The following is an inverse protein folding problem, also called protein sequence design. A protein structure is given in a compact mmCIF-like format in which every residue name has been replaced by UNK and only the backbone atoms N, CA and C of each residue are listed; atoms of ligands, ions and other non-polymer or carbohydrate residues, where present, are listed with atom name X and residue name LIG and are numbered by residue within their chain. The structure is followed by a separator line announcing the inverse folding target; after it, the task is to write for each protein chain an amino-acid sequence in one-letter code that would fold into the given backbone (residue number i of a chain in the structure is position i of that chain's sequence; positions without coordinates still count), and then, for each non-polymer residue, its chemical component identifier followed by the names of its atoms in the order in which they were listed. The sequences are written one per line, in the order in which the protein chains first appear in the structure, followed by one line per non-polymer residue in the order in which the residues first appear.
data_IF_805970596197
#
_entry.id   IF_805970596197
#
_cell.length_a   1.000
_cell.length_b   1.000
_cell.length_c   1.000
_cell.angle_alpha   90.00
_cell.angle_beta   90.00
_cell.angle_gamma   90.00
#
_symmetry.space_group_name_H-M   'P 1'
#
loop_
_entity.id
_entity.type
_entity.pdbx_description
1 polymer ?
#
# COMPACT_ATOMS: atom_id res chain seq x y z
N UNK A 1 -5.90 -87.11 0.61
CA UNK A 1 -4.57 -86.33 0.36
C UNK A 1 -5.04 -85.34 -0.37
N UNK A 2 -4.93 -84.20 0.44
CA UNK A 2 -6.12 -82.89 -0.73
C UNK A 2 -5.24 -82.04 -0.31
N UNK A 3 -5.19 -81.40 -1.70
CA UNK A 3 -4.87 -79.98 -1.96
C UNK A 3 -4.93 -79.26 -2.94
N UNK A 4 -5.81 -79.06 -4.14
CA UNK A 4 -5.68 -78.32 -5.66
C UNK A 4 -5.78 -77.12 -4.98
N UNK A 5 -4.54 -76.24 -5.21
CA UNK A 5 -4.72 -74.91 -5.12
C UNK A 5 -5.15 -74.71 -6.29
N UNK A 6 -6.95 -73.42 -5.60
CA UNK A 6 -7.86 -72.92 -6.75
C UNK A 6 -6.71 -71.47 -7.26
N UNK A 7 -6.30 -70.91 -7.74
CA UNK A 7 -6.21 -69.93 -8.23
C UNK A 7 -7.43 -68.87 -8.35
N UNK A 8 -6.90 -67.81 -7.45
CA UNK A 8 -8.15 -66.51 -6.94
C UNK A 8 -7.35 -65.78 -8.32
N UNK A 9 -8.74 -65.50 -9.30
CA UNK A 9 -8.61 -64.97 -10.58
C UNK A 9 -9.84 -63.34 -9.98
N UNK A 10 -8.89 -62.45 -9.54
CA UNK A 10 -9.14 -61.15 -9.06
C UNK A 10 -10.09 -60.71 -10.06
N UNK A 11 -11.28 -60.17 -9.79
CA UNK A 11 -12.40 -59.51 -10.55
C UNK A 11 -11.72 -57.52 -10.96
N UNK A 12 -12.12 -57.50 -12.24
CA UNK A 12 -11.50 -56.62 -13.13
C UNK A 12 -12.56 -55.62 -12.47
N UNK A 13 -13.36 -55.43 -11.52
CA UNK A 13 -13.73 -54.08 -10.55
C UNK A 13 -12.79 -53.59 -9.84
N UNK A 14 -12.17 -54.96 -8.76
CA UNK A 14 -11.60 -54.35 -8.02
C UNK A 14 -10.25 -53.76 -8.42
N UNK A 15 -9.73 -53.72 -9.48
CA UNK A 15 -8.32 -53.36 -10.15
C UNK A 15 -8.62 -51.78 -10.74
N UNK A 16 -10.03 -51.43 -11.32
CA UNK A 16 -10.45 -50.03 -11.64
C UNK A 16 -10.83 -49.45 -10.27
N UNK A 17 -11.17 -49.91 -9.21
CA UNK A 17 -11.33 -48.83 -8.35
C UNK A 17 -10.33 -48.55 -7.23
N UNK A 18 -9.04 -49.17 -7.57
CA UNK A 18 -7.54 -49.01 -7.18
C UNK A 18 -7.20 -47.91 -7.69
N UNK A 19 -7.38 -47.98 -9.36
CA UNK A 19 -6.69 -47.07 -9.73
C UNK A 19 -7.65 -45.42 -9.67
N UNK A 20 -8.75 -45.29 -9.62
CA UNK A 20 -9.44 -44.82 -9.59
C UNK A 20 -9.34 -43.46 -8.12
N UNK A 21 -8.78 -44.50 -6.92
CA UNK A 21 -8.97 -43.41 -5.95
C UNK A 21 -7.78 -43.17 -5.78
N UNK A 22 -6.70 -43.48 -6.35
CA UNK A 22 -4.89 -42.99 -6.38
C UNK A 22 -4.50 -41.79 -6.98
N UNK A 23 -5.52 -41.66 -7.84
CA UNK A 23 -5.53 -40.36 -9.36
C UNK A 23 -6.79 -39.19 -8.71
N UNK A 24 -7.47 -39.64 -8.01
CA UNK A 24 -8.22 -38.65 -6.68
C UNK A 24 -7.58 -38.08 -5.81
N UNK A 25 -7.05 -38.93 -5.07
CA UNK A 25 -5.66 -38.20 -4.19
C UNK A 25 -4.98 -37.55 -4.76
N UNK A 26 -4.20 -37.38 -5.57
CA UNK A 26 -2.90 -36.96 -6.05
C UNK A 26 -3.56 -35.12 -6.86
N UNK A 27 -4.76 -35.47 -6.85
CA UNK A 27 -5.36 -33.84 -7.57
C UNK A 27 -6.06 -33.19 -6.12
N UNK A 28 -6.51 -33.79 -5.13
CA UNK A 28 -6.96 -33.22 -3.85
C UNK A 28 -5.80 -32.62 -3.06
N UNK A 29 -4.42 -33.18 -3.35
CA UNK A 29 -3.30 -32.40 -2.65
C UNK A 29 -2.45 -31.76 -3.68
N UNK A 30 -2.70 -30.77 -4.50
CA UNK A 30 -1.83 -29.94 -5.39
C UNK A 30 -2.43 -28.79 -5.15
N UNK A 31 -4.05 -28.59 -4.32
CA UNK A 31 -4.68 -27.26 -4.63
C UNK A 31 -4.16 -26.42 -3.37
N UNK A 32 -3.70 -27.07 -2.00
CA UNK A 32 -3.38 -26.74 -0.69
C UNK A 32 -2.29 -25.49 -1.02
N UNK A 33 -1.45 -25.39 -1.67
CA UNK A 33 -0.59 -24.57 -1.55
C UNK A 33 -0.33 -23.06 -2.13
N UNK A 34 -1.47 -22.45 -2.93
CA UNK A 34 -1.27 -21.21 -3.44
C UNK A 34 -2.62 -20.03 -2.50
N UNK A 35 -1.83 -20.15 -1.19
CA UNK A 35 -2.83 -19.29 0.00
C UNK A 35 -2.09 -18.00 -0.74
N UNK A 36 -2.52 -16.70 -1.67
CA UNK A 36 -1.81 -15.52 -1.44
C UNK A 36 -1.41 -15.33 -0.52
N UNK A 37 -0.31 -15.09 -0.11
CA UNK A 37 0.10 -14.02 0.86
C UNK A 37 -0.62 -13.04 1.05
N UNK A 38 -0.98 -12.65 2.05
CA UNK A 38 -1.97 -11.69 2.58
C UNK A 38 -0.70 -10.96 2.57
N UNK A 39 -0.60 -9.33 1.48
CA UNK A 39 0.09 -8.86 1.53
C UNK A 39 -0.65 -7.68 3.03
N UNK A 40 0.14 -7.16 3.70
CA UNK A 40 -0.54 -6.04 4.81
C UNK A 40 -0.94 -4.81 3.55
N UNK A 41 -2.41 -4.36 3.81
CA UNK A 41 -2.66 -3.15 2.98
C UNK A 41 -2.13 -1.83 3.33
N UNK A 42 -1.37 -1.28 2.80
CA UNK A 42 -0.83 0.11 3.14
C UNK A 42 -1.41 0.87 4.01
N UNK A 43 -0.17 1.57 4.76
CA UNK A 43 -0.52 2.28 6.46
C UNK A 43 0.36 3.26 6.19
N UNK A 44 -0.21 4.48 6.86
CA UNK A 44 0.30 5.82 7.18
C UNK A 44 1.40 5.67 8.12
N UNK A 45 2.96 5.61 8.11
CA UNK A 45 3.43 5.86 8.95
C UNK A 45 3.64 7.65 8.87
N UNK A 46 3.46 7.93 10.64
CA UNK A 46 3.52 9.46 10.81
C UNK A 46 4.48 9.64 12.03
N UNK A 47 5.08 10.50 11.26
CA UNK A 47 5.99 11.13 11.96
C UNK A 47 5.91 12.67 12.55
N UNK A 48 5.44 12.80 13.86
CA UNK A 48 5.77 14.54 14.59
C UNK A 48 7.25 15.21 13.65
N UNK A 49 6.90 16.23 13.47
CA UNK A 49 8.21 17.37 12.79
C UNK A 49 8.92 17.80 14.27
N UNK A 50 10.27 17.99 14.20
CA UNK A 50 11.09 18.18 15.57
C UNK A 50 10.26 20.03 16.24
N UNK A 51 10.46 19.57 17.31
CA UNK A 51 10.10 20.64 18.61
C UNK A 51 9.06 21.26 17.89
N UNK A 52 8.77 22.29 18.04
CA UNK A 52 7.49 23.27 17.49
C UNK A 52 7.44 23.29 15.97
N UNK A 53 7.79 23.06 15.53
CA UNK A 53 7.40 22.62 13.59
C UNK A 53 6.84 21.78 13.03
N UNK A 54 5.54 22.00 12.31
CA UNK A 54 4.82 21.14 11.68
C UNK A 54 4.80 20.80 9.97
N UNK A 55 4.59 19.80 9.81
CA UNK A 55 5.00 19.71 8.12
C UNK A 55 3.93 20.26 7.40
N UNK A 56 4.00 20.89 6.43
CA UNK A 56 3.98 22.22 5.43
C UNK A 56 3.70 21.50 4.01
N UNK A 57 2.80 21.99 3.05
CA UNK A 57 3.50 21.94 1.20
C UNK A 57 3.61 23.29 1.35
N UNK A 58 5.25 23.08 0.68
CA UNK A 58 5.71 24.06 0.63
C UNK A 58 5.63 24.52 -0.93
N UNK A 59 5.67 25.23 -1.95
CA UNK A 59 5.79 26.00 -3.12
C UNK A 59 7.25 25.77 -3.44
N UNK A 60 7.65 25.13 -4.26
CA UNK A 60 8.89 25.07 -4.97
C UNK A 60 9.13 26.33 -6.14
N UNK A 61 10.34 26.74 -5.76
CA UNK A 61 10.55 28.15 -6.32
C UNK A 61 11.69 28.23 -7.52
N UNK A 62 11.93 26.87 -7.54
CA UNK A 62 13.30 26.68 -9.27
C UNK A 62 12.27 26.12 -10.26
N UNK A 63 11.47 25.18 -9.60
CA UNK A 63 10.69 24.05 -10.95
C UNK A 63 9.30 24.37 -10.20
N UNK A 64 8.25 23.86 -10.81
CA UNK A 64 7.10 24.24 -11.18
C UNK A 64 6.76 22.18 -9.70
N UNK A 65 5.70 22.49 -8.95
CA UNK A 65 5.50 21.86 -8.02
C UNK A 65 5.47 22.34 -6.31
N UNK A 66 5.44 21.25 -5.87
CA UNK A 66 5.19 21.49 -4.36
C UNK A 66 5.79 20.17 -3.94
N UNK A 67 6.71 20.14 -2.01
CA UNK A 67 7.52 19.58 -1.15
C UNK A 67 6.93 19.74 -0.31
N UNK A 68 7.03 18.52 0.56
CA UNK A 68 6.50 18.71 2.09
C UNK A 68 7.77 18.95 2.70
N UNK A 69 7.68 19.60 3.78
CA UNK A 69 8.40 19.89 4.64
C UNK A 69 8.18 19.99 5.96
N UNK A 70 9.18 19.98 7.49
CA UNK A 70 8.68 20.71 8.34
C UNK A 70 9.38 22.08 8.64
N UNK A 71 7.90 22.71 8.72
CA UNK A 71 8.70 24.50 9.07
C UNK A 71 7.92 25.19 10.21
N UNK A 72 7.69 26.31 10.52
CA UNK A 72 6.90 27.36 11.21
C UNK A 72 5.70 27.76 10.39
N UNK A 73 4.52 27.75 11.01
CA UNK A 73 3.19 28.56 10.18
C UNK A 73 3.70 30.05 9.63
N UNK A 74 4.73 30.78 10.49
CA UNK A 74 5.56 32.02 10.00
C UNK A 74 5.94 32.07 8.34
N UNK A 75 7.20 30.56 8.70
CA UNK A 75 8.09 30.82 7.39
C UNK A 75 7.03 29.95 6.30
N UNK A 76 6.06 28.86 6.60
CA UNK A 76 4.73 28.81 5.76
C UNK A 76 4.12 29.80 5.01
N UNK A 77 3.67 30.54 6.04
CA UNK A 77 3.45 31.97 5.40
C UNK A 77 3.88 32.73 4.57
N UNK A 78 5.14 33.14 5.36
CA UNK A 78 6.13 33.79 4.14
C UNK A 78 6.37 33.04 2.66
N UNK A 79 6.66 31.77 2.74
CA UNK A 79 7.18 31.49 1.28
C UNK A 79 5.76 31.65 0.35
N UNK A 80 4.28 31.23 0.96
CA UNK A 80 3.38 31.41 0.14
C UNK A 80 3.47 32.77 -0.43
N UNK A 81 3.26 33.83 0.52
CA UNK A 81 2.74 35.21 -0.10
C UNK A 81 4.03 35.46 -0.85
N UNK A 82 5.65 35.23 -0.56
CA UNK A 82 6.40 35.56 -1.40
C UNK A 82 6.30 34.59 -3.11
N UNK A 83 5.73 33.44 -3.14
CA UNK A 83 5.54 32.89 -4.05
C UNK A 83 4.15 33.25 -4.99
N UNK A 84 3.03 33.81 -4.22
CA UNK A 84 1.98 34.43 -4.79
C UNK A 84 1.73 35.95 -5.11
N UNK A 85 3.01 36.82 -4.36
CA UNK A 85 3.43 38.22 -5.11
C UNK A 85 4.21 38.30 -5.98
N UNK A 86 5.30 37.26 -6.57
CA UNK A 86 6.34 37.19 -6.90
C UNK A 86 6.36 37.78 -8.69
N UNK A 87 5.03 37.88 -9.28
CA UNK A 87 4.98 37.90 -10.92
C UNK A 87 5.36 36.91 -11.52
N UNK A 88 6.27 35.73 -11.15
CA UNK A 88 6.38 34.42 -12.06
C UNK A 88 4.64 33.58 -11.95
N UNK A 89 4.29 33.12 -12.91
CA UNK A 89 3.21 32.21 -13.01
C UNK A 89 3.66 31.44 -12.37
N UNK A 90 4.42 30.62 -12.70
CA UNK A 90 5.06 29.09 -12.31
C UNK A 90 4.69 29.23 -10.52
N UNK A 91 5.31 30.22 -10.02
CA UNK A 91 5.81 30.31 -8.42
C UNK A 91 4.03 30.28 -8.00
N UNK A 92 3.05 31.30 -8.47
CA UNK A 92 1.39 31.57 -8.09
C UNK A 92 1.17 30.18 -7.98
N UNK A 93 1.19 29.20 -9.02
CA UNK A 93 0.61 27.99 -9.51
C UNK A 93 1.23 27.26 -8.04
N UNK A 94 2.55 27.15 -8.28
CA UNK A 94 3.14 26.22 -6.50
C UNK A 94 2.70 26.99 -5.35
N UNK A 95 2.18 27.92 -5.48
CA UNK A 95 1.47 28.69 -4.14
C UNK A 95 0.24 27.93 -4.20
N UNK A 96 -0.39 28.33 -5.11
CA UNK A 96 -2.11 27.28 -4.87
C UNK A 96 -1.87 25.97 -4.37
N UNK A 97 -1.36 25.26 -5.64
CA UNK A 97 -1.04 23.88 -5.50
C UNK A 97 -0.67 23.29 -4.10
N UNK A 98 0.17 23.96 -3.07
CA UNK A 98 0.66 23.95 -1.78
C UNK A 98 -0.47 23.93 -0.84
N UNK A 99 -1.20 24.88 -1.44
CA UNK A 99 -2.87 25.70 -0.22
C UNK A 99 -3.93 24.09 -1.07
N UNK A 100 -4.16 23.87 -2.04
CA UNK A 100 -4.62 22.75 -2.43
C UNK A 100 -4.57 21.26 -1.53
N UNK A 101 -3.20 21.25 -1.83
CA UNK A 101 -2.91 19.88 -1.29
C UNK A 101 -2.40 19.79 0.41
N UNK A 102 -2.39 20.99 1.52
CA UNK A 102 -2.56 21.03 2.48
C UNK A 102 -3.67 20.71 2.75
N UNK A 103 -4.94 21.49 2.23
CA UNK A 103 -6.58 21.44 2.40
C UNK A 103 -6.81 20.08 2.19
N UNK A 104 -6.67 19.39 1.57
CA UNK A 104 -6.23 17.80 0.71
C UNK A 104 -6.50 17.31 2.17
N UNK A 105 -5.20 17.23 2.37
CA UNK A 105 -4.49 16.32 3.85
C UNK A 105 -5.35 16.43 5.25
N UNK A 106 -6.10 17.94 5.30
CA UNK A 106 -6.46 18.12 6.31
C UNK A 106 -8.04 17.20 6.72
N UNK A 107 -8.14 15.89 5.80
CA UNK A 107 -9.22 14.96 6.01
C UNK A 107 -8.77 13.90 6.16
N UNK A 108 -7.07 13.62 5.86
CA UNK A 108 -6.77 12.53 6.43
C UNK A 108 -6.54 11.91 8.15
N UNK A 109 -6.79 11.33 8.34
CA UNK A 109 -6.44 10.26 9.57
C UNK A 109 -5.60 9.06 9.22
N UNK A 110 -5.12 8.28 10.21
CA UNK A 110 -4.63 6.96 10.62
C UNK A 110 -5.05 6.22 9.91
N UNK A 111 -5.90 6.27 9.57
CA UNK A 111 -6.76 4.68 9.22
C UNK A 111 -7.26 4.85 7.84
N UNK A 112 -7.24 6.54 7.05
CA UNK A 112 -7.64 6.70 5.93
C UNK A 112 -6.86 5.41 5.00
N UNK A 113 -6.96 5.30 3.38
CA UNK A 113 -6.14 4.67 2.36
C UNK A 113 -5.28 5.08 1.99
N UNK A 114 -4.35 4.66 1.47
CA UNK A 114 -3.40 5.20 0.81
C UNK A 114 -2.46 4.47 -0.14
N UNK A 115 -1.45 5.32 -1.05
CA UNK A 115 -1.40 4.62 -1.86
C UNK A 115 0.45 4.51 -1.56
N UNK A 116 1.09 3.41 -1.53
CA UNK A 116 2.63 3.08 -1.30
C UNK A 116 3.66 4.62 -1.72
N UNK A 117 4.52 5.03 -1.31
CA UNK A 117 5.00 6.10 -1.03
C UNK A 117 4.67 7.90 -1.14
N UNK A 118 3.15 7.70 -1.06
CA UNK A 118 1.64 8.77 -0.71
C UNK A 118 2.42 9.41 0.64
N UNK A 119 2.77 10.72 0.34
CA UNK A 119 3.16 11.57 1.41
C UNK A 119 2.02 12.84 2.01
N UNK A 120 1.92 12.90 3.05
CA UNK A 120 0.45 13.95 3.37
C UNK A 120 1.00 14.56 4.96
N UNK A 121 0.61 15.83 4.95
CA UNK A 121 0.83 17.15 6.03
C UNK A 121 -0.63 16.81 7.19
N UNK A 122 -0.41 15.19 7.96
CA UNK A 122 -1.75 14.56 8.58
C UNK A 122 -1.75 15.53 10.08
N UNK A 123 -2.42 16.04 9.97
CA UNK A 123 -2.64 17.31 11.11
C UNK A 123 -1.48 17.46 12.25
N UNK A 124 -0.29 18.06 10.80
CA UNK A 124 0.78 18.86 11.02
C UNK A 124 1.90 17.58 11.73
N UNK A 125 1.84 16.79 11.12
CA UNK A 125 3.04 15.46 10.86
C UNK A 125 3.32 15.40 10.00
N UNK A 126 4.11 14.74 9.55
CA UNK A 126 4.93 14.48 8.19
C UNK A 126 4.34 12.43 8.26
N UNK A 127 3.89 12.82 7.37
CA UNK A 127 3.38 11.18 7.18
C UNK A 127 3.17 10.48 5.96
N UNK A 128 3.82 9.79 5.52
CA UNK A 128 4.15 8.76 4.59
C UNK A 128 3.87 7.27 4.31
N UNK A 129 3.12 6.99 3.09
CA UNK A 129 2.24 5.48 3.16
C UNK A 129 3.17 4.82 2.87
N UNK A 130 3.45 3.61 3.67
CA UNK A 130 3.99 2.37 3.56
C UNK A 130 3.87 1.26 3.34
N UNK A 131 4.25 -0.07 2.51
CA UNK A 131 3.53 -1.03 1.93
C UNK A 131 3.58 -2.02 3.56
#
# INVERSE_FOLDING_TARGET
MDFVLTNHQESPVIRFARRSIAVVCLVLSAGLWAVPAAQAAPHWKIQSCHGALQAYWLPNVAMSGVFLACATTADRNEQINDAATSGDMTRRYNAAQALIQQNADSFLTPESPCEPGQEAAMGGAHAECAD
#
